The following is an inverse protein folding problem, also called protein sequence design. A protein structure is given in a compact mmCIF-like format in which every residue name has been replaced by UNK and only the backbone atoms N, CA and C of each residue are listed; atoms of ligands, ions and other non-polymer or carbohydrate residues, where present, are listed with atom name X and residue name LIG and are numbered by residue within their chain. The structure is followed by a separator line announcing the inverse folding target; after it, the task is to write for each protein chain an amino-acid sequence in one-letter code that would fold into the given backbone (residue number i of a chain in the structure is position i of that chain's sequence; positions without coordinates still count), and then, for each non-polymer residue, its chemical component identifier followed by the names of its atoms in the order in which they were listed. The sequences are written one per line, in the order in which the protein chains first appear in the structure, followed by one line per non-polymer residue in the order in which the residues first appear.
data_IF_045345514926
#
_entry.id   IF_045345514926
#
_cell.length_a   1.000
_cell.length_b   1.000
_cell.length_c   1.000
_cell.angle_alpha   90.00
_cell.angle_beta   90.00
_cell.angle_gamma   90.00
#
_symmetry.space_group_name_H-M   'P 1'
#
loop_
_entity.id
_entity.type
_entity.pdbx_description
1 polymer ?
#
# COMPACT_ATOMS: atom_id res chain seq x y z
N UNK A 1 -14.72 -16.70 16.83
CA UNK A 1 -13.81 -18.40 15.91
C UNK A 1 -12.40 -17.26 15.73
N UNK A 2 -11.82 -16.70 16.58
CA UNK A 2 -10.11 -16.66 16.30
C UNK A 2 -9.08 -17.45 16.07
N UNK A 3 -9.28 -18.89 16.42
CA UNK A 3 -8.36 -19.93 15.66
C UNK A 3 -8.06 -20.66 14.18
N UNK A 4 -9.74 -20.39 13.89
CA UNK A 4 -10.82 -20.57 12.47
C UNK A 4 -9.84 -19.60 11.34
N UNK A 5 -9.84 -18.03 11.97
CA UNK A 5 -9.26 -17.34 11.56
C UNK A 5 -8.44 -17.46 11.07
N UNK A 6 -7.14 -17.44 11.81
CA UNK A 6 -5.63 -17.82 11.83
C UNK A 6 -4.97 -19.28 10.72
N UNK A 7 -6.42 -19.91 11.12
CA UNK A 7 -5.82 -21.46 10.07
C UNK A 7 -6.16 -21.04 8.71
N UNK A 8 -7.08 -20.02 8.42
CA UNK A 8 -7.61 -19.90 7.09
C UNK A 8 -6.77 -18.66 6.52
N UNK A 9 -6.33 -17.95 7.29
CA UNK A 9 -5.38 -17.20 6.60
C UNK A 9 -4.21 -18.16 6.15
N UNK A 10 -2.95 -18.33 7.03
CA UNK A 10 -2.03 -19.50 6.33
C UNK A 10 -2.62 -20.14 5.89
N UNK A 11 -3.90 -21.23 5.24
CA UNK A 11 -4.06 -21.95 3.95
C UNK A 11 -4.37 -21.13 3.12
N UNK A 12 -4.73 -19.96 2.77
CA UNK A 12 -4.93 -18.84 1.88
C UNK A 12 -3.66 -18.22 1.49
N UNK A 13 -2.56 -18.01 2.59
CA UNK A 13 -0.93 -17.71 1.80
C UNK A 13 -0.77 -18.64 0.97
N UNK A 14 -0.44 -19.90 1.90
CA UNK A 14 0.09 -21.42 1.45
C UNK A 14 -0.49 -21.61 -0.34
N UNK A 15 -2.27 -21.30 -0.32
CA UNK A 15 -2.36 -21.29 -2.18
C UNK A 15 -1.91 -20.25 -3.06
N UNK A 16 -1.40 -19.39 -2.21
CA UNK A 16 -1.03 -18.37 -3.07
C UNK A 16 0.33 -18.32 -3.07
N UNK A 17 1.12 -18.96 -2.35
CA UNK A 17 2.45 -18.99 -2.68
C UNK A 17 2.96 -20.24 -3.96
N UNK A 18 1.68 -21.51 -3.84
CA UNK A 18 1.76 -22.56 -4.78
C UNK A 18 1.70 -21.77 -6.24
N UNK A 19 0.65 -21.48 -6.19
CA UNK A 19 0.41 -20.42 -7.33
C UNK A 19 1.58 -19.34 -7.77
N UNK A 20 2.34 -19.01 -7.02
CA UNK A 20 3.21 -18.32 -7.67
C UNK A 20 4.52 -19.18 -7.96
N UNK A 21 4.64 -20.50 -7.28
CA UNK A 21 5.91 -21.00 -7.71
C UNK A 21 5.59 -22.45 -9.12
N UNK A 22 3.97 -22.75 -9.09
CA UNK A 22 3.53 -23.37 -10.31
C UNK A 22 4.03 -22.06 -11.62
N UNK A 23 3.77 -21.36 -11.29
CA UNK A 23 3.91 -19.94 -12.36
C UNK A 23 5.51 -20.23 -12.76
N UNK A 24 6.33 -20.02 -12.48
CA UNK A 24 7.93 -20.06 -12.49
C UNK A 24 8.09 -21.47 -13.01
N UNK A 25 7.96 -22.37 -12.24
CA UNK A 25 7.68 -24.12 -13.16
C UNK A 25 7.46 -24.16 -14.33
N UNK A 26 6.98 -23.52 -14.66
CA UNK A 26 5.93 -23.74 -16.34
C UNK A 26 6.83 -23.00 -17.20
N UNK A 27 8.13 -22.50 -16.52
CA UNK A 27 8.78 -21.18 -17.72
C UNK A 27 9.39 -22.84 -18.62
N UNK A 28 9.66 -22.18 -19.96
CA UNK A 28 9.97 -23.26 -21.01
C UNK A 28 11.52 -22.98 -21.26
N UNK A 29 12.64 -24.48 -20.72
CA UNK A 29 13.94 -24.27 -20.47
C UNK A 29 13.98 -24.16 -22.32
N UNK A 30 15.61 -23.49 -22.98
CA UNK A 30 15.77 -23.24 -24.03
C UNK A 30 16.83 -24.85 -24.58
N UNK A 31 16.06 -25.65 -25.55
CA UNK A 31 16.09 -26.56 -26.02
C UNK A 31 17.32 -26.05 -27.29
N UNK A 32 17.28 -25.33 -28.28
CA UNK A 32 18.55 -25.10 -29.14
C UNK A 32 18.92 -23.92 -28.59
N UNK A 33 20.58 -23.95 -29.14
CA UNK A 33 21.56 -22.76 -28.58
C UNK A 33 21.23 -21.71 -30.12
N UNK A 34 20.35 -21.41 -29.75
CA UNK A 34 20.23 -19.87 -30.77
C UNK A 34 19.77 -18.33 -30.31
N UNK A 35 20.27 -16.91 -30.77
CA UNK A 35 19.68 -16.42 -29.91
C UNK A 35 18.37 -16.09 -30.17
N UNK A 36 17.44 -16.33 -30.96
CA UNK A 36 15.95 -16.61 -30.96
C UNK A 36 15.32 -17.31 -30.44
N UNK A 37 16.10 -18.60 -29.68
CA UNK A 37 15.07 -19.07 -28.45
C UNK A 37 15.40 -18.58 -27.36
N UNK A 38 16.43 -17.72 -26.97
CA UNK A 38 17.18 -16.97 -25.80
C UNK A 38 16.12 -16.08 -25.58
N UNK A 39 15.76 -14.94 -27.02
CA UNK A 39 14.78 -14.38 -27.23
C UNK A 39 12.92 -14.65 -26.61
N UNK A 40 12.92 -15.85 -26.92
CA UNK A 40 11.86 -16.24 -26.96
C UNK A 40 11.62 -16.87 -25.08
N UNK A 41 12.48 -17.10 -24.88
CA UNK A 41 12.60 -16.97 -22.81
C UNK A 41 12.39 -16.03 -22.53
N UNK A 42 13.26 -15.08 -22.74
CA UNK A 42 13.25 -13.93 -22.23
C UNK A 42 11.84 -12.75 -22.32
N UNK A 43 11.25 -13.14 -23.70
CA UNK A 43 9.50 -12.71 -23.85
C UNK A 43 8.93 -13.70 -22.24
N UNK A 44 9.07 -14.92 -22.29
CA UNK A 44 8.25 -15.78 -21.65
C UNK A 44 8.34 -15.48 -19.93
N UNK A 45 9.92 -14.88 -19.86
CA UNK A 45 10.02 -14.26 -18.28
C UNK A 45 9.17 -13.24 -18.21
N UNK A 46 8.94 -12.19 -18.88
CA UNK A 46 8.73 -11.05 -19.13
C UNK A 46 7.04 -10.62 -19.01
N UNK A 47 6.25 -12.09 -19.68
CA UNK A 47 4.69 -12.58 -19.11
C UNK A 47 4.62 -12.73 -18.24
N UNK A 48 5.57 -13.82 -17.91
CA UNK A 48 5.70 -14.41 -15.72
C UNK A 48 5.70 -13.65 -14.99
N UNK A 49 6.88 -12.42 -15.28
CA UNK A 49 6.71 -11.35 -14.41
C UNK A 49 5.17 -10.59 -14.11
N UNK A 50 4.85 -10.56 -15.55
CA UNK A 50 3.09 -9.43 -15.25
C UNK A 50 2.41 -10.40 -14.11
N UNK A 51 2.29 -12.03 -14.27
CA UNK A 51 1.47 -12.39 -13.27
C UNK A 51 1.97 -12.59 -12.04
N UNK A 52 3.11 -13.17 -11.87
CA UNK A 52 3.78 -12.52 -10.79
C UNK A 52 3.65 -11.56 -9.85
N UNK A 53 3.66 -10.38 -10.69
CA UNK A 53 3.63 -8.80 -10.03
C UNK A 53 2.13 -8.46 -9.43
N UNK A 54 1.35 -9.36 -10.82
CA UNK A 54 -0.40 -8.97 -10.43
C UNK A 54 -0.90 -10.10 -9.04
N UNK A 55 0.09 -11.48 -9.21
CA UNK A 55 -0.71 -12.37 -7.47
C UNK A 55 -0.12 -11.96 -7.01
N UNK A 56 1.19 -11.19 -6.59
CA UNK A 56 1.61 -10.49 -5.21
C UNK A 56 1.12 -9.31 -4.81
N UNK A 57 0.31 -8.55 -5.75
CA UNK A 57 -0.69 -7.21 -5.40
C UNK A 57 -2.12 -7.96 -5.18
N UNK A 58 -2.47 -8.70 -5.23
CA UNK A 58 -3.77 -9.56 -5.36
C UNK A 58 -3.35 -10.22 -3.40
N UNK A 59 -2.09 -11.10 -3.39
CA UNK A 59 -1.97 -11.65 -2.05
C UNK A 59 -1.26 -10.64 -1.24
N UNK A 60 -0.74 -9.24 -1.55
CA UNK A 60 -0.89 -7.97 -0.64
C UNK A 60 -1.92 -7.44 -0.11
N UNK A 61 -3.19 -7.38 -1.30
CA UNK A 61 -4.62 -6.66 -0.78
C UNK A 61 -5.21 -7.74 0.43
N UNK A 62 -5.28 -9.10 -0.06
CA UNK A 62 -5.75 -9.78 0.62
C UNK A 62 -4.90 -9.76 2.24
N UNK A 63 -3.83 -9.77 2.34
CA UNK A 63 -3.47 -9.81 3.67
C UNK A 63 -3.64 -8.52 4.54
N UNK A 64 -3.76 -7.66 3.51
CA UNK A 64 -4.25 -6.19 4.38
C UNK A 64 -5.76 -6.06 4.29
N UNK A 65 -6.34 -6.75 3.66
CA UNK A 65 -7.88 -6.72 4.76
C UNK A 65 -7.81 -7.38 5.30
N UNK A 66 -7.52 -9.10 5.73
CA UNK A 66 -7.39 -9.70 6.51
C UNK A 66 -6.89 -9.73 7.77
N UNK A 67 -5.72 -8.65 7.94
CA UNK A 67 -4.99 -8.09 9.17
C UNK A 67 -6.15 -7.42 9.82
N UNK A 68 -7.11 -6.53 9.17
CA UNK A 68 -8.37 -5.98 9.77
C UNK A 68 -9.42 -6.67 10.62
N UNK A 69 -9.49 -7.78 10.34
CA UNK A 69 -10.59 -8.94 10.76
C UNK A 69 -10.16 -9.76 12.02
N UNK A 70 -11.14 -9.66 12.97
CA UNK A 70 -11.02 -10.17 14.55
C UNK A 70 -11.41 -11.86 14.37
N UNK A 71 -12.28 -11.67 13.28
CA UNK A 71 -13.27 -13.13 13.74
C UNK A 71 -13.94 -13.13 12.04
N UNK A 72 -13.47 -14.90 11.63
CA UNK A 72 -13.98 -15.45 9.81
C UNK A 72 -15.41 -15.90 10.60
N UNK A 73 -16.59 -15.46 9.35
CA UNK A 73 -17.90 -16.07 9.28
C UNK A 73 -17.50 -17.29 8.38
N UNK A 74 -18.59 -18.12 7.69
CA UNK A 74 -18.88 -19.14 6.86
C UNK A 74 -19.33 -18.48 5.38
N UNK A 75 -19.51 -17.06 5.57
CA UNK A 75 -19.69 -16.75 4.27
C UNK A 75 -18.38 -15.94 3.60
N UNK A 76 -17.52 -15.64 4.85
CA UNK A 76 -16.57 -15.32 4.22
C UNK A 76 -15.45 -15.89 3.49
N UNK A 77 -15.59 -17.35 4.48
CA UNK A 77 -14.48 -18.14 4.22
C UNK A 77 -15.35 -19.03 2.73
N UNK A 78 -16.36 -18.68 2.19
CA UNK A 78 -16.67 -19.25 1.05
C UNK A 78 -16.50 -18.49 -0.37
N UNK A 79 -16.51 -17.11 0.03
CA UNK A 79 -16.00 -15.88 -1.05
C UNK A 79 -14.93 -16.36 -1.04
N UNK A 80 -13.92 -16.42 -0.21
CA UNK A 80 -12.45 -16.63 -0.08
C UNK A 80 -11.61 -17.80 -1.15
N UNK A 81 -12.51 -19.02 -0.59
CA UNK A 81 -12.41 -19.96 -1.14
C UNK A 81 -12.72 -19.39 -3.16
N UNK A 82 -14.18 -19.32 -3.25
CA UNK A 82 -14.28 -18.56 -4.66
C UNK A 82 -13.05 -17.71 -5.09
N UNK A 83 -12.34 -16.85 -4.56
CA UNK A 83 -11.15 -15.83 -4.85
C UNK A 83 -10.43 -16.58 -5.49
N UNK A 84 -9.63 -17.37 -4.16
CA UNK A 84 -9.07 -18.73 -4.66
C UNK A 84 -8.64 -19.32 -5.85
N UNK A 85 -9.62 -19.73 -5.44
CA UNK A 85 -10.68 -20.91 -7.11
C UNK A 85 -9.91 -20.17 -8.58
N UNK A 86 -10.46 -18.57 -8.65
CA UNK A 86 -10.14 -17.64 -10.06
C UNK A 86 -8.80 -17.50 -9.83
N UNK A 87 -7.93 -17.55 -8.84
CA UNK A 87 -6.55 -17.32 -8.76
C UNK A 87 -5.51 -18.36 -8.96
N UNK A 88 -6.13 -19.71 -8.69
CA UNK A 88 -5.34 -20.38 -8.98
C UNK A 88 -5.37 -21.45 -10.42
N UNK A 89 -5.96 -20.30 -11.21
CA UNK A 89 -6.10 -20.68 -12.90
C UNK A 89 -5.19 -19.65 -13.75
N UNK A 90 -4.06 -18.43 -12.50
CA UNK A 90 -3.57 -18.10 -13.60
C UNK A 90 -2.22 -18.50 -13.61
N UNK A 91 -1.83 -19.56 -13.44
CA UNK A 91 -0.68 -20.33 -13.99
C UNK A 91 -0.95 -20.70 -15.76
N UNK A 92 -2.00 -21.59 -15.29
CA UNK A 92 -2.57 -21.79 -16.94
C UNK A 92 -2.76 -20.46 -17.86
N UNK A 93 -3.34 -19.59 -17.86
CA UNK A 93 -3.84 -18.63 -18.46
C UNK A 93 -2.18 -17.43 -18.95
N UNK A 94 -1.05 -17.90 -17.85
CA UNK A 94 -0.26 -17.34 -17.75
C UNK A 94 0.73 -18.06 -19.04
N UNK A 95 1.17 -19.30 -18.95
CA UNK A 95 1.56 -20.31 -19.89
C UNK A 95 1.08 -19.90 -21.05
N UNK A 96 -0.25 -20.30 -21.49
CA UNK A 96 -1.24 -19.94 -22.96
C UNK A 96 -1.09 -18.50 -23.37
N UNK A 97 -0.88 -17.53 -22.46
CA UNK A 97 -0.45 -15.70 -23.03
C UNK A 97 1.23 -16.47 -23.67
N UNK A 98 2.30 -17.03 -22.62
CA UNK A 98 3.45 -17.04 -22.80
C UNK A 98 3.85 -17.66 -24.18
N UNK A 99 3.62 -19.21 -24.24
CA UNK A 99 3.71 -19.91 -25.26
C UNK A 99 3.54 -19.25 -26.09
N UNK A 100 1.94 -18.59 -26.75
CA UNK A 100 1.46 -18.18 -27.86
C UNK A 100 0.48 -16.63 -26.99
N UNK A 101 1.41 -15.94 -27.61
CA UNK A 101 0.69 -14.49 -27.53
C UNK A 101 -0.46 -13.82 -28.41
N UNK A 102 -1.21 -14.74 -28.72
CA UNK A 102 -2.28 -14.35 -29.87
C UNK A 102 -3.46 -13.33 -29.15
N UNK A 103 -4.18 -12.99 -29.47
CA UNK A 103 -5.65 -11.97 -29.37
C UNK A 103 -6.39 -12.95 -28.22
N UNK A 104 -6.53 -14.03 -28.37
CA UNK A 104 -7.78 -15.15 -27.77
C UNK A 104 -6.52 -15.21 -26.45
N UNK A 105 -5.22 -15.55 -26.34
CA UNK A 105 -4.52 -15.69 -24.96
C UNK A 105 -4.22 -14.51 -24.33
N UNK A 106 -4.16 -13.50 -24.39
CA UNK A 106 -4.43 -12.27 -24.01
C UNK A 106 -5.38 -11.62 -23.38
N UNK A 107 -6.48 -11.85 -24.29
CA UNK A 107 -8.12 -11.25 -23.70
C UNK A 107 -8.25 -12.35 -22.82
N UNK A 108 -7.89 -13.55 -22.87
CA UNK A 108 -8.48 -14.69 -22.05
C UNK A 108 -7.70 -14.62 -20.76
N UNK A 109 -6.50 -14.17 -20.43
CA UNK A 109 -5.48 -13.61 -19.12
C UNK A 109 -6.26 -12.68 -18.52
N UNK A 110 -6.63 -11.48 -19.30
CA UNK A 110 -7.14 -10.36 -18.86
C UNK A 110 -8.78 -10.54 -18.03
N UNK A 111 -9.32 -11.00 -19.18
CA UNK A 111 -11.02 -11.80 -18.52
C UNK A 111 -10.64 -12.36 -17.11
N UNK A 112 -10.06 -13.26 -16.94
CA UNK A 112 -9.50 -13.93 -15.66
C UNK A 112 -8.87 -13.12 -14.59
N UNK A 113 -8.30 -12.26 -15.12
CA UNK A 113 -7.68 -11.15 -13.97
C UNK A 113 -8.81 -10.20 -13.89
N UNK A 114 -9.78 -10.24 -14.63
CA UNK A 114 -10.70 -9.02 -14.17
C UNK A 114 -11.80 -10.05 -13.39
N UNK A 115 -11.86 -11.18 -13.32
CA UNK A 115 -12.68 -12.16 -12.58
C UNK A 115 -12.39 -11.96 -11.13
N UNK A 116 -10.80 -12.17 -10.97
CA UNK A 116 -10.17 -12.80 -9.65
C UNK A 116 -10.48 -11.52 -8.94
N UNK A 117 -10.19 -9.96 -9.60
CA UNK A 117 -10.28 -8.55 -9.14
C UNK A 117 -11.77 -8.36 -8.41
N UNK A 118 -12.94 -8.94 -9.37
CA UNK A 118 -14.73 -8.92 -9.17
C UNK A 118 -14.44 -9.80 -7.91
N UNK A 119 -14.53 -11.19 -7.95
CA UNK A 119 -14.69 -11.66 -6.80
C UNK A 119 -13.45 -11.44 -5.31
N UNK A 120 -12.56 -10.37 -5.88
CA UNK A 120 -11.76 -10.15 -3.98
C UNK A 120 -12.83 -9.19 -3.45
N UNK A 121 -13.15 -8.07 -4.67
CA UNK A 121 -14.52 -7.00 -4.78
C UNK A 121 -15.43 -7.60 -3.64
N UNK A 122 -16.21 -8.32 -4.10
CA UNK A 122 -17.28 -9.31 -3.34
C UNK A 122 -16.81 -9.88 -1.72
N UNK A 123 -15.63 -10.54 -1.72
CA UNK A 123 -14.91 -10.52 -0.56
C UNK A 123 -14.56 -9.79 0.51
N UNK A 124 -13.88 -8.45 0.11
CA UNK A 124 -13.56 -7.07 0.80
C UNK A 124 -14.98 -6.65 1.28
N UNK A 125 -16.06 -6.51 -0.17
CA UNK A 125 -17.12 -6.37 -0.13
C UNK A 125 -18.22 -6.95 1.48
N UNK A 126 -18.23 -8.10 1.50
CA UNK A 126 -18.66 -9.02 2.60
C UNK A 126 -17.69 -8.66 4.03
N UNK A 127 -16.36 -8.60 3.82
CA UNK A 127 -15.55 -8.20 5.26
C UNK A 127 -16.01 -7.51 5.61
N UNK A 128 -16.50 -6.21 4.99
CA UNK A 128 -16.36 -4.64 5.59
C UNK A 128 -17.80 -4.42 6.12
N UNK A 129 -18.92 -5.32 5.16
CA UNK A 129 -20.31 -5.20 5.81
C UNK A 129 -20.90 -6.27 6.89
N UNK A 130 -19.65 -6.96 7.56
CA UNK A 130 -20.13 -8.05 8.61
C UNK A 130 -19.45 -7.53 9.80
N UNK A 131 -17.71 -6.81 9.74
CA UNK A 131 -17.03 -6.08 10.86
C UNK A 131 -17.60 -4.99 10.78
N UNK A 132 -17.89 -4.12 10.31
CA UNK A 132 -18.06 -2.62 10.51
C UNK A 132 -19.60 -2.20 10.73
N UNK A 133 -20.18 -1.56 11.63
CA UNK A 133 -21.60 -1.15 11.63
C UNK A 133 -21.35 0.64 11.39
N UNK A 134 -19.94 0.76 11.77
CA UNK A 134 -19.75 2.32 11.51
C UNK A 134 -19.47 2.39 9.92
N UNK A 135 -19.75 3.63 9.13
CA UNK A 135 -19.14 4.14 7.91
C UNK A 135 -18.04 4.43 7.91
N UNK A 136 -17.69 5.06 8.92
CA UNK A 136 -16.26 5.33 9.33
C UNK A 136 -14.95 4.31 9.36
N UNK A 137 -15.16 2.92 9.96
CA UNK A 137 -14.19 1.92 10.07
C UNK A 137 -14.62 1.43 8.49
N UNK A 138 -15.83 1.08 7.66
CA UNK A 138 -15.72 0.67 6.40
C UNK A 138 -15.04 1.63 5.60
N UNK A 139 -14.89 2.81 5.90
CA UNK A 139 -14.21 3.85 4.73
C UNK A 139 -12.61 3.46 5.33
N UNK A 140 -12.19 2.90 6.12
CA UNK A 140 -10.76 2.76 6.53
C UNK A 140 -10.16 1.64 6.02
N UNK A 141 -10.88 0.83 5.87
CA UNK A 141 -10.58 -0.48 5.33
C UNK A 141 -10.51 -0.59 4.14
N UNK A 142 -11.94 0.21 3.17
CA UNK A 142 -11.96 0.26 2.08
C UNK A 142 -10.72 1.25 1.13
N UNK A 143 -10.24 2.06 2.13
CA UNK A 143 -9.57 3.16 1.22
C UNK A 143 -7.76 2.73 1.45
N UNK A 144 -7.96 1.85 2.88
CA UNK A 144 -6.53 0.54 2.71
C UNK A 144 -6.13 0.01 1.65
N UNK A 145 -6.83 -0.56 1.27
CA UNK A 145 -7.33 -2.13 0.53
C UNK A 145 -7.45 -1.36 -0.95
N UNK A 146 -8.35 -0.61 -0.66
CA UNK A 146 -8.56 -0.02 -2.58
C UNK A 146 -7.45 1.37 -2.99
N UNK A 147 -7.50 1.96 -1.79
CA UNK A 147 -7.24 4.06 -2.21
C UNK A 147 -8.02 4.58 -3.23
N UNK A 148 -7.74 5.84 -3.24
CA UNK A 148 -8.78 6.99 -4.12
C UNK A 148 -8.60 5.99 -5.64
N UNK A 149 -7.36 5.37 -5.65
CA UNK A 149 -7.46 5.05 -7.61
C UNK A 149 -7.58 3.75 -7.74
N UNK A 150 -8.79 2.61 -6.76
CA UNK A 150 -8.65 1.47 -7.32
C UNK A 150 -9.52 1.83 -8.34
N UNK A 151 -10.58 2.63 -8.42
CA UNK A 151 -11.87 2.77 -9.36
C UNK A 151 -11.19 3.29 -10.92
N UNK A 152 -9.88 4.03 -10.58
CA UNK A 152 -9.26 4.05 -11.94
C UNK A 152 -8.17 2.88 -12.65
N UNK A 153 -7.54 2.28 -11.38
CA UNK A 153 -7.51 1.20 -11.40
C UNK A 153 -8.28 0.08 -12.08
N UNK A 154 -9.39 -0.48 -11.74
CA UNK A 154 -10.43 -1.24 -12.91
C UNK A 154 -10.61 -0.36 -13.91
N UNK A 155 -10.58 0.88 -14.33
CA UNK A 155 -10.88 1.66 -15.47
C UNK A 155 -9.75 0.76 -16.85
N UNK A 156 -8.34 1.05 -16.18
CA UNK A 156 -7.54 0.56 -16.69
C UNK A 156 -6.96 -0.32 -17.07
N UNK A 157 -7.51 -1.59 -16.16
CA UNK A 157 -7.59 -3.18 -16.37
C UNK A 157 -8.56 -2.92 -17.61
N UNK A 158 -9.91 -2.95 -17.51
CA UNK A 158 -11.03 -2.92 -18.64
C UNK A 158 -10.11 -2.34 -19.99
N UNK A 159 -9.57 -0.96 -20.02
CA UNK A 159 -9.46 -0.75 -21.13
C UNK A 159 -8.07 -1.52 -21.63
N UNK A 160 -7.20 -1.83 -20.67
CA UNK A 160 -6.33 -3.03 -21.63
C UNK A 160 -7.07 -4.47 -21.81
N UNK A 161 -7.71 -4.87 -21.27
CA UNK A 161 -8.42 -5.85 -21.91
C UNK A 161 -9.35 -5.53 -23.56
N UNK A 162 -9.49 -4.71 -23.76
CA UNK A 162 -10.24 -3.73 -24.77
C UNK A 162 -8.81 -3.62 -25.97
N UNK A 163 -7.85 -3.01 -25.42
CA UNK A 163 -7.13 -2.85 -26.40
C UNK A 163 -6.24 -4.22 -26.38
N UNK A 164 -5.90 -5.33 -25.36
CA UNK A 164 -5.64 -6.48 -25.81
C UNK A 164 -6.34 -7.13 -27.00
N UNK A 165 -7.96 -7.06 -27.36
CA UNK A 165 -8.74 -7.37 -28.44
C UNK A 165 -7.92 -7.16 -29.77
N UNK A 166 -7.42 -5.75 -29.75
CA UNK A 166 -7.34 -4.83 -30.65
C UNK A 166 -5.62 -5.23 -31.19
N UNK A 167 -5.25 -5.09 -30.25
CA UNK A 167 -3.59 -4.83 -30.33
C UNK A 167 -2.94 -5.79 -29.13
N UNK A 168 -2.50 -7.40 -29.19
CA UNK A 168 -2.04 -7.82 -27.73
C UNK A 168 -0.69 -7.36 -27.60
N UNK A 169 -0.15 -7.59 -27.98
CA UNK A 169 1.17 -6.73 -28.44
C UNK A 169 1.29 -6.06 -27.17
N UNK A 170 0.79 -4.88 -27.80
CA UNK A 170 0.86 -3.79 -26.96
C UNK A 170 0.37 -3.21 -25.33
N UNK A 171 -0.91 -4.72 -25.42
CA UNK A 171 -1.67 -4.51 -24.17
C UNK A 171 -0.66 -5.87 -22.97
N UNK A 172 0.46 -6.10 -23.36
CA UNK A 172 1.55 -7.03 -23.03
C UNK A 172 2.20 -5.90 -22.01
N UNK A 173 2.43 -4.68 -22.50
CA UNK A 173 3.48 -3.49 -22.13
C UNK A 173 2.43 -2.82 -20.95
N UNK A 174 1.35 -2.85 -21.07
CA UNK A 174 0.39 -2.07 -20.22
C UNK A 174 0.47 -3.05 -19.07
N UNK A 175 0.07 -4.24 -19.12
CA UNK A 175 -0.71 -5.35 -18.18
C UNK A 175 0.86 -5.76 -17.76
N UNK A 176 2.48 -5.13 -17.88
CA UNK A 176 3.63 -5.29 -17.16
C UNK A 176 3.88 -3.74 -16.35
N UNK A 177 3.84 -3.12 -17.06
CA UNK A 177 4.03 -1.79 -16.64
C UNK A 177 3.52 -1.09 -15.29
N UNK A 178 1.88 -1.81 -15.37
CA UNK A 178 0.75 -1.62 -14.51
C UNK A 178 0.83 -1.95 -13.12
N UNK A 179 1.30 -3.80 -13.20
CA UNK A 179 1.26 -4.36 -11.47
C UNK A 179 2.55 -3.81 -10.92
N UNK A 180 3.41 -3.46 -12.02
CA UNK A 180 4.78 -2.87 -10.97
C UNK A 180 5.25 -1.69 -10.60
N UNK A 181 3.98 -0.68 -11.23
CA UNK A 181 3.80 0.68 -10.73
C UNK A 181 2.79 0.18 -9.27
N UNK A 182 1.74 -0.30 -9.57
CA UNK A 182 1.07 -0.78 -8.52
C UNK A 182 1.74 -1.49 -6.69
N UNK A 183 2.53 -2.43 -7.40
CA UNK A 183 3.64 -3.05 -6.16
C UNK A 183 4.04 -2.00 -5.45
N UNK A 184 5.08 -1.01 -6.10
CA UNK A 184 5.72 0.09 -6.00
C UNK A 184 5.09 0.95 -4.93
N UNK A 185 3.87 1.31 -5.69
CA UNK A 185 3.06 2.71 -5.25
C UNK A 185 2.27 2.05 -4.02
N UNK A 186 2.18 0.92 -3.65
CA UNK A 186 1.38 0.47 -2.54
C UNK A 186 2.49 0.66 -1.22
N UNK A 187 3.30 0.91 -1.12
CA UNK A 187 4.13 1.65 0.23
C UNK A 187 3.67 2.89 0.72
N UNK A 188 3.32 4.00 0.08
CA UNK A 188 2.89 4.84 0.29
C UNK A 188 1.87 5.17 1.26
N UNK A 189 0.84 4.46 1.42
CA UNK A 189 -0.35 4.22 1.54
C UNK A 189 -0.41 3.79 3.64
N UNK A 190 0.73 3.40 3.62
CA UNK A 190 0.62 2.47 5.02
C UNK A 190 1.77 3.62 5.97
N UNK A 191 2.05 4.60 5.66
CA UNK A 191 3.11 5.91 6.37
C UNK A 191 1.19 7.03 6.46
N UNK A 192 1.06 6.95 5.45
CA UNK A 192 -0.37 7.93 5.88
C UNK A 192 -1.45 7.49 7.21
N UNK A 193 -1.54 6.12 7.13
CA UNK A 193 -2.37 5.55 8.23
C UNK A 193 -1.67 5.43 9.16
N UNK A 194 -0.40 5.37 9.63
CA UNK A 194 0.47 5.48 10.86
C UNK A 194 0.25 7.12 11.32
N UNK A 195 0.23 8.20 10.33
CA UNK A 195 0.78 9.18 10.72
C UNK A 195 -1.33 9.83 10.92
N UNK A 196 -2.37 9.35 10.31
CA UNK A 196 -3.91 9.31 10.36
C UNK A 196 -4.24 9.11 12.42
N UNK A 197 -3.74 7.86 12.70
CA UNK A 197 -3.80 7.31 13.96
C UNK A 197 -3.48 8.42 14.99
N UNK A 198 -2.35 8.79 14.95
CA UNK A 198 -1.64 10.31 15.62
C UNK A 198 -2.47 11.41 15.66
N UNK A 199 -3.58 11.59 14.84
CA UNK A 199 -4.95 12.66 14.73
C UNK A 199 -5.57 12.67 16.10
N UNK A 200 -6.31 13.57 16.17
CA UNK A 200 -7.56 13.62 17.26
C UNK A 200 -8.85 13.15 16.67
N UNK A 201 -9.15 12.40 17.46
CA UNK A 201 -10.73 12.05 16.58
C UNK A 201 -11.48 12.93 15.58
N UNK A 202 -10.88 14.44 15.87
CA UNK A 202 -12.08 15.20 15.33
C UNK A 202 -11.09 15.19 13.60
N UNK A 203 -9.62 15.24 13.70
CA UNK A 203 -8.91 15.63 12.61
C UNK A 203 -8.62 14.20 11.58
N UNK A 204 -8.87 13.46 12.45
CA UNK A 204 -9.35 11.63 11.92
C UNK A 204 -10.48 11.62 10.87
N UNK A 205 -12.01 12.79 11.40
CA UNK A 205 -13.30 12.57 10.46
C UNK A 205 -12.71 13.63 9.26
N UNK A 206 -12.21 14.55 9.72
CA UNK A 206 -12.23 15.28 8.59
C UNK A 206 -11.62 15.00 7.55
N UNK A 207 -10.38 14.44 7.93
CA UNK A 207 -9.01 13.42 7.06
C UNK A 207 -10.16 12.54 6.29
N UNK A 208 -11.34 11.90 6.67
CA UNK A 208 -11.67 10.87 5.83
C UNK A 208 -12.64 11.73 4.70
N UNK A 209 -13.72 12.56 5.15
CA UNK A 209 -14.09 13.75 4.06
C UNK A 209 -12.86 14.27 3.15
N UNK A 210 -11.85 14.25 3.04
CA UNK A 210 -11.08 15.22 1.84
C UNK A 210 -11.19 14.22 1.11
N UNK A 211 -11.00 15.16 0.01
CA UNK A 211 -11.02 14.74 -1.39
C UNK A 211 -9.35 14.25 -1.85
N UNK A 212 -8.90 13.91 -3.16
CA UNK A 212 -7.86 13.78 -3.38
C UNK A 212 -6.82 14.82 -3.87
N UNK A 213 -7.38 16.31 -3.84
CA UNK A 213 -6.45 17.53 -3.99
C UNK A 213 -6.01 17.58 -1.86
N UNK A 214 -7.11 17.63 -1.48
CA UNK A 214 -6.90 17.69 0.14
C UNK A 214 -5.70 16.61 0.71
N UNK A 215 -5.89 15.37 0.44
CA UNK A 215 -5.13 14.20 0.66
C UNK A 215 -4.08 14.42 0.28
N UNK A 216 -3.41 14.83 -1.16
CA UNK A 216 -2.19 15.56 -1.65
C UNK A 216 -1.84 16.64 -0.56
N UNK A 217 -2.26 17.79 -0.21
CA UNK A 217 -1.95 19.20 0.31
C UNK A 217 -1.69 18.33 1.99
N UNK A 218 -2.97 17.52 2.43
CA UNK A 218 -2.11 16.92 3.71
C UNK A 218 -0.51 15.95 3.53
N UNK A 219 -0.50 15.45 2.84
CA UNK A 219 0.94 14.74 2.46
C UNK A 219 2.42 15.32 2.51
N UNK A 220 1.67 16.58 1.95
CA UNK A 220 2.61 17.84 1.46
C UNK A 220 2.99 18.35 3.16
N UNK A 221 1.90 18.57 3.16
CA UNK A 221 1.97 19.13 5.18
C UNK A 221 2.86 18.36 5.82
N UNK A 222 2.66 17.03 5.97
CA UNK A 222 2.93 15.77 6.66
C UNK A 222 4.80 16.06 6.33
N UNK A 223 5.09 15.67 5.17
CA UNK A 223 6.62 15.66 4.81
C UNK A 223 7.12 17.00 5.47
N UNK A 224 6.73 18.38 5.39
CA UNK A 224 7.39 19.70 5.94
C UNK A 224 7.09 19.16 7.38
N UNK A 225 6.33 18.60 8.29
CA UNK A 225 6.72 18.73 9.66
C UNK A 225 8.09 17.69 9.95
N UNK A 226 7.50 16.19 9.07
CA UNK A 226 8.74 15.71 9.53
C UNK A 226 10.12 15.96 9.19
N UNK A 227 10.16 17.14 7.86
CA UNK A 227 11.57 17.39 8.26
C UNK A 227 12.04 18.32 8.99
N UNK A 228 10.87 19.01 9.53
CA UNK A 228 11.06 19.94 10.51
C UNK A 228 11.25 19.13 11.86
N UNK A 229 11.02 18.00 12.21
CA UNK A 229 11.42 17.45 13.48
C UNK A 229 12.28 16.36 13.38
N UNK A 230 12.93 16.01 12.15
CA UNK A 230 14.85 15.80 11.72
C UNK A 230 15.23 16.99 11.94
N UNK A 231 15.41 17.60 11.13
CA UNK A 231 16.09 18.81 11.94
C UNK A 231 16.43 19.59 13.03
N UNK A 232 15.23 19.56 13.89
CA UNK A 232 15.34 19.31 15.09
C UNK A 232 16.05 18.70 16.17
N UNK A 233 15.92 17.39 15.63
CA UNK A 233 16.79 16.07 15.96
C UNK A 233 18.34 16.29 16.00
N UNK A 234 18.27 16.47 14.84
CA UNK A 234 19.97 16.69 14.21
C UNK A 234 21.04 17.91 15.68
N UNK A 235 19.88 18.69 16.06
CA UNK A 235 20.35 20.26 17.03
C UNK A 235 20.43 19.59 18.25
N UNK A 236 19.50 18.81 18.62
CA UNK A 236 19.62 18.42 20.01
C UNK A 236 21.19 17.48 20.47
N UNK A 237 21.52 16.89 19.82
CA UNK A 237 22.16 15.38 19.93
C UNK A 237 24.05 16.32 20.31
N UNK A 238 24.07 17.31 19.68
CA UNK A 238 25.13 17.83 20.11
C UNK A 238 25.33 19.10 21.17
N UNK A 239 24.32 19.01 22.10
CA UNK A 239 24.10 19.27 23.40
C UNK A 239 23.71 18.92 25.23
N UNK A 240 24.26 17.33 24.40
CA UNK A 240 23.83 16.68 26.15
C UNK A 240 25.08 16.66 27.14
N UNK A 241 25.14 17.31 28.30
CA UNK A 241 25.77 17.15 29.09
C UNK A 241 26.43 15.68 29.35
N UNK A 242 27.73 15.63 29.75
CA UNK A 242 28.62 14.49 30.60
C UNK A 242 28.10 14.05 31.73
N UNK A 243 27.32 13.53 32.18
CA UNK A 243 26.94 13.14 33.34
C UNK A 243 27.92 11.64 34.32
N UNK A 244 28.41 11.93 35.11
CA UNK A 244 29.80 10.75 35.62
C UNK A 244 28.46 10.33 36.76
N UNK A 245 28.57 8.44 36.90
CA UNK A 245 28.18 7.80 37.62
C UNK A 245 28.88 7.37 38.31
N UNK A 246 28.21 7.02 39.88
CA UNK A 246 29.43 6.46 40.95
C UNK A 246 29.23 4.82 40.98
N UNK A 247 30.36 4.50 41.06
CA UNK A 247 30.40 2.66 41.52
C UNK A 247 29.83 2.12 42.26
N UNK A 248 29.03 0.80 42.20
CA UNK A 248 28.72 -0.41 43.26
C UNK A 248 29.23 -1.06 42.98
N UNK A 249 29.98 -1.97 43.85
CA UNK A 249 30.37 -2.77 44.48
C UNK A 249 29.66 -4.14 44.23
N UNK A 250 30.08 -5.56 43.63
CA UNK A 250 29.51 -6.79 44.02
C UNK A 250 30.91 -7.73 43.59
N UNK A 251 31.22 -8.41 44.60
CA UNK A 251 32.69 -9.57 45.34
C UNK A 251 32.40 -10.48 44.41
N UNK A 252 33.92 -10.90 43.26
CA UNK A 252 34.35 -12.27 43.32
C UNK A 252 33.49 -13.48 43.57
N UNK A 253 33.59 -14.58 42.51
CA UNK A 253 34.78 -15.23 41.75
C UNK A 253 34.21 -16.56 41.10
N UNK A 254 34.27 -16.76 40.10
CA UNK A 254 35.53 -17.83 39.53
C UNK A 254 35.83 -17.60 37.97
N UNK A 255 37.01 -18.23 37.22
CA UNK A 255 36.87 -18.11 36.02
C UNK A 255 37.71 -19.92 35.55
N UNK A 256 37.39 -20.18 34.25
CA UNK A 256 38.32 -20.69 33.91
C UNK A 256 38.53 -20.81 32.30
N UNK A 257 39.34 -19.81 31.56
CA UNK A 257 40.77 -19.69 30.49
C UNK A 257 39.57 -19.35 28.81
N UNK A 258 40.57 -18.86 27.57
CA UNK A 258 39.81 -17.76 27.15
C UNK A 258 39.73 -18.45 25.41
N UNK A 259 38.85 -17.32 25.14
CA UNK A 259 38.65 -18.13 23.48
C UNK A 259 38.58 -16.49 23.03
N UNK A 260 38.96 -16.03 21.73
CA UNK A 260 39.49 -14.64 20.60
C UNK A 260 38.93 -13.62 20.69
N UNK A 261 39.41 -12.58 20.51
CA UNK A 261 39.53 -11.58 20.96
C UNK A 261 38.07 -10.69 19.69
N UNK A 262 37.39 -10.64 19.75
CA UNK A 262 36.29 -9.81 18.41
C UNK A 262 36.91 -8.56 18.42
N UNK A 263 36.74 -7.53 17.29
CA UNK A 263 37.36 -6.61 17.30
C UNK A 263 36.83 -5.28 17.49
N UNK A 264 37.30 -4.17 18.34
CA UNK A 264 37.14 -3.32 18.69
C UNK A 264 36.12 -2.48 17.28
N UNK A 265 34.81 -2.39 17.67
CA UNK A 265 33.64 -1.84 17.28
C UNK A 265 34.07 -0.01 17.33
N UNK A 266 34.96 0.33 16.66
CA UNK A 266 35.06 1.87 16.16
C UNK A 266 33.58 2.19 16.19
N UNK A 267 33.20 3.11 17.01
CA UNK A 267 31.91 4.12 17.11
C UNK A 267 32.30 5.40 15.96
N UNK A 268 32.23 4.97 14.35
CA UNK A 268 32.08 6.10 13.66
C UNK A 268 30.40 6.53 13.40
N UNK A 269 29.60 6.94 13.68
CA UNK A 269 28.41 7.16 13.18
C UNK A 269 28.42 7.39 11.35
N UNK A 270 28.22 6.87 10.67
CA UNK A 270 27.99 7.58 9.37
C UNK A 270 27.44 8.80 9.22
N UNK A 271 27.72 9.98 8.77
CA UNK A 271 27.15 11.20 8.28
C UNK A 271 25.89 10.83 7.42
N UNK A 272 24.70 11.99 7.23
CA UNK A 272 23.39 11.53 6.77
C UNK A 272 24.13 11.65 5.58
N UNK A 273 23.26 9.86 4.55
CA UNK A 273 23.80 10.29 3.39
C UNK A 273 22.20 10.57 2.44
N UNK A 274 22.42 11.44 1.45
CA UNK A 274 21.51 11.94 0.78
C UNK A 274 20.95 11.05 0.02
N UNK A 275 19.49 10.29 0.83
CA UNK A 275 18.80 9.41 0.42
C UNK A 275 18.09 9.13 -1.47
N UNK A 276 18.53 8.40 -1.67
CA UNK A 276 17.29 7.96 -3.13
C UNK A 276 16.38 7.25 -2.99
N UNK A 277 15.19 8.23 -3.55
CA UNK A 277 13.47 7.42 -3.40
C UNK A 277 14.30 5.69 -3.88
N UNK A 278 15.01 5.60 -4.07
CA UNK A 278 14.90 3.83 -4.50
C UNK A 278 15.32 3.14 -2.72
N UNK A 279 16.39 3.94 -2.74
CA UNK A 279 16.88 3.25 -0.91
C UNK A 279 15.64 3.60 0.18
N UNK A 280 14.89 4.70 0.36
CA UNK A 280 13.82 5.21 0.86
C UNK A 280 12.71 3.30 0.95
N UNK A 281 12.60 3.09 -0.23
CA UNK A 281 12.10 1.95 -0.57
C UNK A 281 12.07 1.02 -0.16
N UNK A 282 13.30 0.48 -0.08
CA UNK A 282 14.20 -0.88 0.03
C UNK A 282 14.27 -1.22 1.70
N UNK A 283 14.33 0.46 2.30
CA UNK A 283 14.64 1.04 4.13
C UNK A 283 13.70 0.51 4.47
N UNK A 284 12.84 -0.17 4.03
CA UNK A 284 10.90 -0.38 4.19
C UNK A 284 11.17 -1.11 5.93
N UNK A 285 11.92 -1.93 5.74
CA UNK A 285 12.56 -2.94 6.93
C UNK A 285 13.10 -2.28 7.79
N UNK A 286 12.38 -1.36 9.13
CA UNK A 286 13.16 -0.69 9.69
C UNK A 286 13.39 -1.66 11.15
N UNK A 287 14.80 -1.60 11.09
CA UNK A 287 15.04 -2.68 12.69
C UNK A 287 14.32 -1.86 13.96
N UNK A 288 13.59 -3.53 14.20
CA UNK A 288 12.55 -2.64 15.57
C UNK A 288 13.48 -1.58 16.83
N UNK A 289 14.94 -1.28 16.95
CA UNK A 289 14.97 -0.79 17.50
C UNK A 289 14.85 0.94 16.78
N UNK A 290 15.47 1.36 15.31
CA UNK A 290 15.50 2.34 14.81
C UNK A 290 13.86 2.52 14.20
N UNK A 291 12.99 1.70 14.24
CA UNK A 291 11.84 1.84 14.49
C UNK A 291 10.75 2.43 16.48
N UNK A 292 11.81 1.84 16.78
CA UNK A 292 11.34 2.72 18.20
C UNK A 292 11.95 3.99 18.41
N UNK A 293 12.81 3.96 17.98
CA UNK A 293 13.62 5.22 17.95
C UNK A 293 13.44 6.55 17.30
N UNK A 294 12.36 5.97 15.43
CA UNK A 294 11.64 7.12 14.73
C UNK A 294 10.13 6.82 15.40
N UNK A 295 9.73 6.22 16.11
CA UNK A 295 8.68 6.06 16.78
C UNK A 295 8.28 6.62 18.24
N UNK A 296 9.68 6.85 18.99
CA UNK A 296 9.87 7.70 20.02
C UNK A 296 10.29 9.34 19.42
N UNK A 297 10.74 9.67 18.57
CA UNK A 297 11.15 10.98 17.75
C UNK A 297 9.88 11.52 16.73
N UNK A 298 8.92 10.40 16.86
CA UNK A 298 7.62 10.90 15.66
C UNK A 298 6.29 10.92 16.36
N UNK A 299 6.59 10.20 17.98
CA UNK A 299 5.01 9.54 18.77
C UNK A 299 5.03 11.39 20.32
N UNK A 300 5.77 12.46 19.92
CA UNK A 300 5.83 13.59 20.54
C UNK A 300 6.11 14.65 19.45
N UNK A 301 4.99 14.83 18.44
CA UNK A 301 5.24 15.97 17.96
C UNK A 301 4.98 17.26 19.71
N UNK A 302 6.21 17.87 18.67
CA UNK A 302 6.14 18.94 19.79
C UNK A 302 5.65 19.56 19.86
N UNK A 303 5.17 20.81 21.02
CA UNK A 303 3.54 21.13 21.11
C UNK A 303 3.94 22.61 19.86
N UNK A 304 4.50 22.98 19.36
CA UNK A 304 5.09 23.82 18.01
C UNK A 304 4.40 22.82 16.90
N UNK A 305 4.45 21.95 16.81
CA UNK A 305 4.02 21.20 15.74
C UNK A 305 2.77 20.71 15.99
N UNK A 306 2.53 20.63 16.70
CA UNK A 306 1.08 20.30 17.15
C UNK A 306 0.34 21.77 17.08
N UNK A 307 0.91 22.80 17.23
CA UNK A 307 -0.12 23.97 17.17
C UNK A 307 0.20 23.96 15.55
N UNK A 308 1.30 24.41 14.86
CA UNK A 308 1.48 24.32 13.60
C UNK A 308 0.18 23.10 12.71
N UNK A 309 0.22 21.98 13.07
CA UNK A 309 -1.09 21.15 12.43
C UNK A 309 -2.44 21.15 13.00
N UNK A 310 -2.54 22.22 14.05
CA UNK A 310 -4.13 22.09 14.46
C UNK A 310 -4.42 23.19 13.33
N UNK A 311 -3.33 24.70 13.30
CA UNK A 311 -3.88 25.97 12.63
C UNK A 311 -3.87 25.24 11.09
N UNK A 312 -3.31 24.54 10.53
CA UNK A 312 -3.38 23.61 9.62
C UNK A 312 -4.46 22.81 8.88
N UNK A 313 -5.18 22.11 10.47
CA UNK A 313 -6.51 21.30 10.17
C UNK A 313 -7.71 22.87 10.12
N UNK A 314 -7.46 23.70 10.81
CA UNK A 314 -8.13 24.99 10.78
C UNK A 314 -8.81 25.60 9.89
N UNK A 315 -7.36 26.27 9.03
CA UNK A 315 -7.07 26.53 7.65
C UNK A 315 -8.27 25.87 6.26
N UNK A 316 -7.82 24.55 6.59
CA UNK A 316 -8.90 23.93 5.84
C UNK A 316 -10.29 23.92 6.05
N UNK A 317 -10.89 23.98 7.06
CA UNK A 317 -12.44 23.65 7.67
C UNK A 317 -12.66 25.35 7.05
N UNK A 318 -11.67 26.57 7.42
CA UNK A 318 -12.11 27.77 6.81
C UNK A 318 -12.66 28.00 4.88
N UNK A 319 -11.24 27.35 4.80
CA UNK A 319 -11.28 27.26 2.86
C UNK A 319 -12.54 26.51 2.59
N UNK A 320 -12.78 25.32 3.06
CA UNK A 320 -14.07 24.39 2.66
C UNK A 320 -15.35 25.44 2.87
N UNK A 321 -15.02 25.98 4.42
CA UNK A 321 -16.65 26.77 4.38
C UNK A 321 -17.00 28.44 3.51
N UNK A 322 -15.62 28.54 3.06
CA UNK A 322 -15.55 29.59 2.29
C UNK A 322 -16.05 29.20 0.91
N UNK A 323 -15.69 28.10 0.36
CA UNK A 323 -16.56 27.48 -0.87
C UNK A 323 -17.90 26.98 -1.02
N UNK A 324 -18.07 26.52 0.35
CA UNK A 324 -19.28 26.11 0.52
C UNK A 324 -20.48 27.11 0.28
N UNK A 325 -19.79 28.06 1.04
CA UNK A 325 -20.34 29.93 0.76
C UNK A 325 -20.57 30.63 -0.31
N UNK A 326 -19.47 30.26 -1.09
CA UNK A 326 -19.73 30.82 -2.79
C UNK A 326 -20.79 29.85 -3.54
N UNK A 327 -20.59 28.80 -3.40
CA UNK A 327 -21.37 27.64 -4.01
C UNK A 327 -22.69 27.86 -3.60
N UNK A 328 -23.35 28.04 -2.41
CA UNK A 328 -24.70 28.37 -2.51
C UNK A 328 -25.19 30.05 -2.31
N UNK A 329 -24.28 31.06 -3.12
CA UNK A 329 -24.07 32.21 -3.60
C UNK A 329 -24.44 32.19 -5.11
N UNK A 330 -23.95 31.18 -5.50
CA UNK A 330 -24.30 30.90 -6.82
C UNK A 330 -25.35 30.28 -6.91
N UNK A 331 -26.04 29.20 -6.28
CA UNK A 331 -26.66 28.80 -6.71
C UNK A 331 -28.45 29.34 -6.20
N UNK A 332 -27.98 30.58 -5.23
CA UNK A 332 -29.02 31.48 -4.74
C UNK A 332 -28.69 32.41 -5.89
N UNK A 333 -28.18 32.84 -6.77
CA UNK A 333 -28.13 33.76 -8.01
C UNK A 333 -28.95 32.51 -9.16
N UNK A 334 -28.39 31.53 -9.53
CA UNK A 334 -29.23 30.74 -10.48
C UNK A 334 -30.17 30.48 -9.92
N UNK A 335 -31.08 30.34 -9.07
CA UNK A 335 -32.33 29.83 -8.44
C UNK A 335 -33.29 31.53 -8.79
N UNK A 336 -32.73 32.45 -8.49
CA UNK A 336 -33.34 34.08 -8.58
C UNK A 336 -33.51 34.25 -10.56
N UNK A 337 -31.89 33.97 -11.07
CA UNK A 337 -32.41 34.17 -12.41
C UNK A 337 -33.09 33.59 -13.12
N UNK A 338 -33.42 32.10 -12.29
CA UNK A 338 -34.88 31.08 -13.21
C UNK A 338 -36.06 31.64 -13.10
N UNK A 339 -36.17 32.12 -11.80
CA UNK A 339 -37.05 32.90 -11.56
C UNK A 339 -37.79 34.19 -12.13
N UNK A 340 -36.96 35.07 -12.32
CA UNK A 340 -36.76 35.76 -13.33
C UNK A 340 -37.32 35.52 -14.67
N UNK A 341 -36.91 34.71 -15.36
CA UNK A 341 -36.85 33.76 -16.83
C UNK A 341 -38.66 33.48 -17.14
N UNK A 342 -39.03 32.66 -15.70
CA UNK A 342 -40.43 32.35 -15.55
C UNK A 342 -41.82 33.58 -14.94
N UNK A 343 -41.11 34.63 -15.43
CA UNK A 343 -42.08 35.97 -15.01
C UNK A 343 -42.05 36.83 -16.51
N UNK A 344 -41.60 36.72 -17.60
CA UNK A 344 -41.31 36.86 -18.85
C UNK A 344 -41.69 36.20 -19.65
N UNK A 345 -42.34 34.99 -19.50
CA UNK A 345 -43.52 33.81 -20.36
C UNK A 345 -44.61 33.99 -20.10
#
# INVERSE_FOLDING_TARGET
MEKLKNRLDAFSDAIIAIIITIMVLNLHTVLTDSPAAYLALVKEIGIYLISFFYVANMWYQHAAVFNEIKTMNYRTLILDFVFLSALSLMPLFTDMMAANTTRITVVAYGLLSLMVGVFFRYLVKAIVHLQFTSKKDMAKVYSKVYGPNNRVLAGINIVTVILAYFKPTWAIIFYLAYPIWNFLSNSDYRQEMYDVEQLTPEQREQFLDFDTADRKAFRKQQEKISELAQANASVTDESAPEETTPAVESTTTVTPAPAPKAPKENHHQPKPRRNSPWQQWLDQNVDPKTQQQIMQGRTRLTQEQKTEWNTWFQDQRHAERQQAHKRNKEYKQARKDSRQNHHND
#
